data_IF_847319551602
#
_entry.id   IF_847319551602
#
_cell.length_a   1.000
_cell.length_b   1.000
_cell.length_c   1.000
_cell.angle_alpha   90.00
_cell.angle_beta   90.00
_cell.angle_gamma   90.00
#
_symmetry.space_group_name_H-M   'P 1'
#
loop_
_entity.id
_entity.type
_entity.pdbx_description
1 polymer ?
#
# COMPACT_ATOMS: atom_id res chain seq x y z
N UNK A 1 3.58 -28.24 6.01
CA UNK A 1 4.08 -27.25 6.11
C UNK A 1 5.44 -27.30 5.17
N UNK A 2 6.50 -28.61 5.23
CA UNK A 2 7.44 -28.17 4.39
C UNK A 2 7.27 -28.65 3.24
N UNK A 3 6.43 -29.75 2.80
CA UNK A 3 5.93 -29.70 1.29
C UNK A 3 5.25 -28.54 0.72
N UNK A 4 4.40 -27.96 1.30
CA UNK A 4 3.87 -26.96 0.70
C UNK A 4 4.57 -25.67 1.02
N UNK A 5 5.51 -25.92 1.57
CA UNK A 5 6.79 -24.54 1.43
C UNK A 5 7.63 -24.81 -0.15
N UNK A 6 7.85 -26.04 -0.27
CA UNK A 6 8.89 -26.23 -0.93
C UNK A 6 7.98 -25.90 -2.59
N UNK A 7 6.97 -26.22 -2.64
CA UNK A 7 6.10 -25.82 -4.12
C UNK A 7 6.08 -24.44 -4.30
N UNK A 8 6.15 -23.43 -3.53
CA UNK A 8 5.93 -22.03 -3.24
C UNK A 8 7.32 -21.02 -3.04
N UNK A 9 8.22 -21.76 -2.54
CA UNK A 9 9.47 -21.36 -2.58
C UNK A 9 10.28 -20.84 -3.40
N UNK A 10 9.96 -21.33 -4.86
CA UNK A 10 10.40 -20.58 -5.93
C UNK A 10 9.96 -20.02 -6.65
N UNK A 11 8.57 -19.50 -6.19
CA UNK A 11 7.25 -18.66 -7.43
C UNK A 11 8.14 -17.38 -6.98
N UNK A 12 8.01 -16.50 -8.85
CA UNK A 12 8.06 -15.07 -8.39
C UNK A 12 7.56 -14.24 -7.17
N UNK A 13 8.17 -12.77 -7.16
CA UNK A 13 7.22 -12.04 -6.49
C UNK A 13 6.93 -10.88 -7.20
N UNK A 14 5.51 -10.55 -6.76
CA UNK A 14 4.83 -9.33 -7.10
C UNK A 14 4.32 -8.81 -5.74
N UNK A 15 5.84 -7.45 -6.17
CA UNK A 15 5.41 -6.35 -5.30
C UNK A 15 4.49 -5.26 -5.20
N UNK A 16 3.56 -5.67 -4.95
CA UNK A 16 2.28 -4.41 -5.64
C UNK A 16 2.50 -3.51 -4.25
N UNK A 17 3.24 -2.92 -3.49
CA UNK A 17 3.67 -2.24 -2.82
C UNK A 17 4.42 -1.89 -2.05
N UNK A 18 5.11 -0.48 -2.20
CA UNK A 18 6.75 -0.60 -1.68
C UNK A 18 6.56 0.76 -1.88
N UNK A 19 8.20 1.56 -1.74
CA UNK A 19 8.76 2.68 -1.31
C UNK A 19 10.07 2.44 -1.86
N UNK A 20 10.65 1.58 -2.55
CA UNK A 20 11.59 1.85 -3.28
C UNK A 20 11.37 2.98 -4.41
N UNK A 21 13.00 3.43 -4.15
CA UNK A 21 13.54 4.38 -5.46
C UNK A 21 13.92 3.82 -6.67
N UNK A 22 12.55 4.25 -7.37
CA UNK A 22 12.72 3.19 -8.92
C UNK A 22 14.26 4.07 -9.45
N UNK A 23 14.87 5.21 -9.29
CA UNK A 23 16.23 5.87 -10.01
C UNK A 23 17.19 4.84 -9.65
N UNK A 24 17.26 4.67 -8.23
CA UNK A 24 18.13 3.55 -8.09
C UNK A 24 18.14 2.26 -8.49
N UNK A 25 17.20 1.46 -9.07
CA UNK A 25 16.81 0.52 -9.82
C UNK A 25 16.86 0.85 -11.36
N UNK A 26 16.81 1.65 -11.96
CA UNK A 26 17.07 2.03 -13.40
C UNK A 26 18.74 2.25 -13.26
N UNK A 27 19.21 2.84 -12.44
CA UNK A 27 20.59 3.21 -12.23
C UNK A 27 21.67 2.20 -11.99
N UNK A 28 20.99 1.16 -11.26
CA UNK A 28 22.17 -0.23 -10.93
C UNK A 28 22.62 0.36 -9.87
N UNK A 29 22.44 0.82 -9.06
CA UNK A 29 22.99 2.16 -7.53
C UNK A 29 23.49 0.73 -6.97
N UNK A 30 24.76 0.75 -6.89
CA UNK A 30 25.52 0.15 -5.66
C UNK A 30 25.32 0.49 -4.26
N UNK A 31 25.44 -0.20 -3.25
CA UNK A 31 25.06 0.70 -2.17
C UNK A 31 26.87 0.19 -1.36
N UNK A 32 27.44 1.77 -0.71
CA UNK A 32 28.57 1.51 0.22
C UNK A 32 28.74 -0.09 1.01
N UNK A 33 27.90 -0.45 1.68
CA UNK A 33 27.98 -1.45 2.45
C UNK A 33 26.30 -1.56 3.32
N UNK A 34 26.51 -2.84 4.26
CA UNK A 34 24.95 -3.67 4.28
C UNK A 34 24.38 -2.40 5.26
N UNK A 35 24.74 -1.42 5.93
CA UNK A 35 23.87 -1.06 6.61
C UNK A 35 22.90 0.74 5.91
N UNK A 36 23.73 0.60 5.06
CA UNK A 36 22.68 1.75 4.11
C UNK A 36 21.67 0.71 3.01
N UNK A 37 22.14 -0.47 2.71
CA UNK A 37 21.06 -1.39 2.03
C UNK A 37 19.81 -1.84 2.94
N UNK A 38 20.38 -1.74 3.76
CA UNK A 38 19.44 -2.66 5.02
C UNK A 38 18.86 -1.56 5.59
N UNK A 39 19.67 -0.64 6.55
CA UNK A 39 18.71 0.42 7.34
C UNK A 39 18.32 1.77 6.75
N UNK A 40 19.48 2.00 5.51
CA UNK A 40 19.01 3.55 4.64
C UNK A 40 18.06 4.09 4.79
N UNK A 41 17.16 5.06 5.08
CA UNK A 41 15.91 5.08 4.48
C UNK A 41 14.62 4.25 5.21
N UNK A 42 14.80 3.46 6.18
CA UNK A 42 14.02 2.44 6.57
C UNK A 42 13.47 2.87 8.31
N UNK A 43 12.53 4.22 8.55
CA UNK A 43 12.25 4.03 9.36
C UNK A 43 11.84 2.95 10.40
N UNK A 44 11.05 1.81 9.67
CA UNK A 44 10.74 1.13 10.68
C UNK A 44 11.71 0.34 11.58
N UNK A 45 12.83 0.29 10.55
CA UNK A 45 13.87 -0.41 11.59
C UNK A 45 14.80 0.80 12.49
N UNK A 46 14.88 2.01 12.18
CA UNK A 46 15.18 3.01 12.80
C UNK A 46 14.45 2.74 14.04
N UNK A 47 13.70 2.69 14.47
CA UNK A 47 12.53 2.65 15.44
C UNK A 47 13.16 1.26 16.17
N UNK A 48 13.40 -0.08 15.39
CA UNK A 48 13.66 -0.92 16.28
C UNK A 48 15.04 -0.60 17.03
N UNK A 49 15.89 0.09 16.33
CA UNK A 49 17.47 -0.24 17.15
C UNK A 49 17.32 0.98 17.85
N UNK A 50 16.29 2.20 17.91
CA UNK A 50 15.94 2.82 19.34
C UNK A 50 15.27 2.22 20.46
N UNK A 51 14.35 1.11 20.22
CA UNK A 51 13.98 0.24 21.10
C UNK A 51 15.95 -1.01 21.83
N UNK A 52 16.64 -0.74 21.12
CA UNK A 52 17.37 -1.82 21.12
C UNK A 52 18.52 -0.63 22.39
N UNK A 53 18.30 0.73 22.38
CA UNK A 53 18.74 1.97 22.98
C UNK A 53 19.97 1.96 22.08
N UNK A 54 20.08 2.11 20.79
CA UNK A 54 20.83 2.69 19.83
C UNK A 54 20.88 3.82 19.85
N UNK A 55 21.90 4.50 20.20
CA UNK A 55 21.62 6.46 20.28
C UNK A 55 21.42 6.96 18.75
N UNK A 56 21.00 7.88 18.66
CA UNK A 56 19.97 8.46 17.20
C UNK A 56 21.54 9.20 16.43
N UNK A 57 22.89 8.97 16.65
CA UNK A 57 23.58 9.69 15.97
C UNK A 57 24.38 8.67 15.21
N UNK A 58 24.08 7.00 15.42
CA UNK A 58 24.37 5.88 15.15
C UNK A 58 23.33 5.37 14.21
N UNK A 59 21.82 6.02 13.92
CA UNK A 59 20.77 5.15 12.70
C UNK A 59 21.78 5.55 11.55
N UNK A 60 22.43 6.57 11.30
CA UNK A 60 22.43 6.71 9.44
C UNK A 60 23.63 6.66 9.28
N UNK A 61 24.28 5.92 9.04
CA UNK A 61 25.00 5.17 7.96
C UNK A 61 25.18 4.38 7.27
N UNK A 62 26.26 3.97 6.34
CA UNK A 62 26.90 3.46 5.31
C UNK A 62 27.21 2.19 4.42
N UNK A 63 26.90 1.92 3.50
CA UNK A 63 26.96 0.18 2.99
C UNK A 63 27.20 -0.43 1.18
N UNK A 64 28.23 -1.32 1.37
CA UNK A 64 27.87 -1.55 -0.54
C UNK A 64 27.61 -2.73 -0.94
N UNK A 65 26.23 -2.66 -1.53
CA UNK A 65 25.92 -3.92 -2.45
C UNK A 65 24.91 -3.21 -3.66
N UNK A 66 24.82 -4.60 -4.49
CA UNK A 66 24.07 -4.03 -5.81
C UNK A 66 22.20 -4.14 -6.13
N UNK A 67 21.94 -3.50 -6.74
CA UNK A 67 19.86 -3.60 -6.95
C UNK A 67 19.89 -4.80 -7.09
N UNK A 68 20.19 -5.16 -8.77
CA UNK A 68 20.14 -5.80 -9.99
C UNK A 68 20.07 -7.22 -9.35
N UNK A 69 21.05 -7.47 -8.41
CA UNK A 69 21.86 -8.83 -8.51
C UNK A 69 20.07 -9.30 -7.30
N UNK A 70 20.12 -8.55 -6.42
CA UNK A 70 19.20 -8.48 -5.21
C UNK A 70 17.60 -9.26 -6.45
N UNK A 71 17.15 -8.64 -6.90
CA UNK A 71 15.90 -8.48 -7.87
C UNK A 71 16.08 -9.81 -8.43
N UNK A 72 17.09 -9.84 -9.12
CA UNK A 72 17.24 -11.55 -9.70
C UNK A 72 17.55 -12.53 -8.97
N UNK A 73 17.85 -12.05 -8.01
CA UNK A 73 18.57 -13.57 -6.76
C UNK A 73 16.57 -14.13 -6.10
N UNK A 74 16.05 -13.06 -6.41
CA UNK A 74 14.56 -13.33 -5.53
C UNK A 74 13.28 -13.85 -6.29
N UNK A 75 13.97 -13.29 -7.72
CA UNK A 75 12.68 -13.35 -8.72
C UNK A 75 11.84 -12.58 -8.53
N UNK A 76 12.27 -11.15 -8.82
CA UNK A 76 11.04 -10.47 -8.21
C UNK A 76 10.60 -9.64 -9.77
N UNK A 77 9.20 -9.72 -9.78
CA UNK A 77 8.84 -9.72 -11.77
C UNK A 77 8.13 -8.46 -11.98
N UNK A 78 7.44 -7.77 -10.53
CA UNK A 78 6.38 -6.27 -10.79
C UNK A 78 7.08 -6.00 -9.42
N UNK A 79 6.78 -4.60 -9.58
CA UNK A 79 7.34 -3.55 -7.96
C UNK A 79 6.18 -2.21 -8.81
N UNK A 80 5.30 -2.45 -7.88
CA UNK A 80 4.84 -1.09 -7.81
C UNK A 80 5.33 0.50 -6.73
N UNK A 81 6.31 1.01 -7.17
CA UNK A 81 6.43 1.82 -6.48
C UNK A 81 5.44 3.16 -5.76
N UNK A 82 5.86 4.03 -4.84
CA UNK A 82 5.15 4.72 -4.47
C UNK A 82 5.19 6.53 -5.09
N UNK A 83 4.53 7.10 -5.95
CA UNK A 83 4.79 8.17 -6.54
C UNK A 83 3.71 9.32 -6.51
N UNK A 84 3.86 10.64 -6.19
CA UNK A 84 3.40 11.96 -5.94
C UNK A 84 2.96 11.88 -7.54
N UNK A 85 2.03 12.20 -7.54
CA UNK A 85 1.03 12.96 -9.08
C UNK A 85 1.85 13.81 -9.50
N UNK A 86 3.03 14.68 -8.98
CA UNK A 86 3.67 15.67 -10.09
C UNK A 86 4.77 15.01 -10.34
N UNK A 87 5.00 13.70 -9.72
CA UNK A 87 6.75 12.73 -10.31
C UNK A 87 6.55 13.31 -11.72
N UNK A 88 7.60 12.89 -12.43
CA UNK A 88 8.14 12.72 -14.12
C UNK A 88 7.93 11.32 -14.44
N UNK A 89 8.44 10.11 -13.54
CA UNK A 89 8.16 9.16 -13.90
C UNK A 89 9.30 8.95 -15.00
N UNK A 90 10.35 9.21 -15.05
CA UNK A 90 11.45 8.76 -15.85
C UNK A 90 11.97 7.49 -15.58
N UNK A 91 11.91 6.78 -14.58
CA UNK A 91 12.52 5.88 -14.23
C UNK A 91 11.84 4.52 -14.04
N UNK A 92 10.74 4.50 -14.41
CA UNK A 92 9.50 3.48 -14.61
C UNK A 92 9.86 3.02 -16.04
N UNK A 93 9.59 1.57 -15.76
CA UNK A 93 9.82 0.41 -16.89
C UNK A 93 10.56 -0.25 -16.60
N UNK A 94 11.23 -1.71 -17.83
CA UNK A 94 11.14 -2.93 -17.69
C UNK A 94 13.37 -3.13 -17.53
N UNK A 95 13.34 -3.41 -16.56
CA UNK A 95 14.87 -3.48 -15.94
C UNK A 95 14.98 -5.32 -15.74
N UNK A 96 15.38 -5.88 -16.95
CA UNK A 96 15.86 -7.63 -17.16
C UNK A 96 14.54 -7.81 -17.23
N UNK A 97 13.89 -8.82 -16.44
CA UNK A 97 12.67 -9.29 -16.03
C UNK A 97 11.40 -8.80 -15.01
N UNK A 98 12.17 -7.62 -14.43
CA UNK A 98 11.49 -7.15 -13.66
C UNK A 98 10.80 -5.95 -14.11
N UNK A 99 9.12 -5.93 -14.17
CA UNK A 99 8.56 -4.27 -14.79
C UNK A 99 8.82 -3.47 -13.04
N UNK A 100 8.95 -2.48 -13.12
CA UNK A 100 8.41 -1.34 -12.39
C UNK A 100 8.10 -0.45 -12.67
N UNK A 101 6.23 -0.22 -12.09
CA UNK A 101 5.44 0.50 -12.38
C UNK A 101 5.18 1.67 -10.87
N UNK A 102 4.30 2.66 -11.68
CA UNK A 102 4.32 3.74 -10.62
C UNK A 102 2.91 3.31 -9.85
N UNK A 103 2.90 4.08 -8.61
CA UNK A 103 1.55 4.12 -8.13
C UNK A 103 1.27 5.19 -7.74
N UNK A 104 -0.10 5.25 -8.16
CA UNK A 104 -0.24 7.21 -7.76
C UNK A 104 -1.21 7.31 -6.48
N UNK A 105 -0.61 8.29 -6.09
CA UNK A 105 -0.65 8.44 -4.87
C UNK A 105 -0.69 9.93 -4.40
N UNK A 106 -1.93 10.49 -4.46
CA UNK A 106 -2.24 11.90 -3.97
C UNK A 106 -2.14 12.57 -2.99
N UNK A 107 -2.25 12.14 -1.68
CA UNK A 107 -2.00 11.99 -0.21
C UNK A 107 -1.49 13.87 -0.34
N UNK A 108 -0.55 14.00 -0.86
CA UNK A 108 -0.28 15.51 -0.43
C UNK A 108 -0.93 16.54 -1.67
N UNK A 109 -1.16 16.17 -2.71
CA UNK A 109 -2.72 16.89 -3.40
C UNK A 109 -3.45 17.43 -2.67
N UNK A 110 -4.26 15.82 -1.31
CA UNK A 110 -5.58 16.05 -1.22
C UNK A 110 -5.37 16.73 0.03
N UNK A 111 -4.16 17.20 1.22
CA UNK A 111 -3.69 18.09 2.05
C UNK A 111 -4.43 19.35 1.71
N UNK A 112 -4.35 19.33 0.17
CA UNK A 112 -4.27 21.08 -0.30
C UNK A 112 -3.75 22.29 -0.36
N UNK A 113 -2.12 21.34 0.75
CA UNK A 113 -1.80 22.99 0.50
C UNK A 113 -1.15 23.68 -0.47
N UNK A 114 -0.78 25.15 -0.58
CA UNK A 114 -0.85 26.17 -1.51
C UNK A 114 0.80 25.32 -2.23
N UNK A 115 1.72 25.24 -2.03
CA UNK A 115 2.75 24.37 -2.64
C UNK A 115 2.19 23.69 -3.68
N UNK A 116 1.93 22.29 -3.01
CA UNK A 116 1.08 21.27 -3.65
C UNK A 116 0.36 21.65 -4.74
N UNK A 117 -0.43 22.46 -4.45
CA UNK A 117 -1.55 23.13 -5.70
C UNK A 117 -1.17 23.40 -6.51
N UNK A 118 0.18 24.50 -6.29
CA UNK A 118 0.85 24.86 -7.42
C UNK A 118 1.72 24.02 -8.32
N UNK A 119 2.20 23.03 -7.68
CA UNK A 119 3.26 22.09 -8.14
C UNK A 119 1.87 21.40 -9.24
N UNK A 120 0.95 20.86 -8.52
CA UNK A 120 0.11 20.30 -9.44
C UNK A 120 -0.33 21.18 -10.60
N UNK A 121 -0.76 22.35 -10.63
CA UNK A 121 -1.50 23.34 -11.41
C UNK A 121 0.38 23.18 -12.18
N UNK A 122 1.09 23.06 -12.57
CA UNK A 122 1.94 22.90 -13.09
C UNK A 122 2.45 22.01 -13.82
N UNK A 123 2.32 20.53 -13.14
CA UNK A 123 2.73 19.60 -13.42
C UNK A 123 1.10 18.90 -14.90
N UNK A 124 -0.09 19.76 -14.84
CA UNK A 124 -1.03 19.33 -14.92
C UNK A 124 -0.95 19.95 -16.19
N UNK A 125 -0.63 20.89 -16.29
CA UNK A 125 -0.61 22.74 -17.11
C UNK A 125 -2.75 22.49 -17.16
N UNK A 126 -2.65 22.64 -15.72
CA UNK A 126 -3.97 23.60 -14.86
C UNK A 126 -4.92 24.27 -14.21
N UNK A 127 -5.22 25.69 -14.20
CA UNK A 127 -5.25 26.24 -13.10
C UNK A 127 -6.12 25.58 -11.69
N UNK A 128 -5.51 25.09 -10.82
CA UNK A 128 -6.39 24.67 -9.97
C UNK A 128 -6.92 25.51 -8.95
N UNK A 129 -7.31 26.94 -8.83
CA UNK A 129 -8.30 27.84 -8.13
C UNK A 129 -9.28 27.41 -8.12
N UNK A 130 -9.88 26.40 -8.98
CA UNK A 130 -11.60 25.99 -8.54
C UNK A 130 -11.24 24.33 -8.55
N UNK A 131 -12.61 24.00 -7.59
CA UNK A 131 -12.78 22.48 -7.34
C UNK A 131 -12.78 21.81 -8.54
N UNK A 132 -13.45 22.24 -10.03
CA UNK A 132 -12.88 21.41 -11.07
C UNK A 132 -11.91 21.61 -11.43
N UNK A 133 -11.28 22.76 -11.73
CA UNK A 133 -9.53 23.33 -12.30
C UNK A 133 -9.21 21.84 -11.49
N UNK A 134 -9.30 21.81 -10.33
CA UNK A 134 -8.35 20.93 -9.51
C UNK A 134 -8.30 19.26 -10.02
N UNK A 135 -9.59 19.01 -9.62
CA UNK A 135 -10.09 17.64 -10.38
C UNK A 135 -9.35 17.18 -11.65
N UNK A 136 -9.45 18.35 -12.79
CA UNK A 136 -9.56 18.11 -13.98
C UNK A 136 -7.64 17.76 -14.10
N UNK A 137 -7.03 19.03 -13.00
CA UNK A 137 -5.09 18.51 -12.85
C UNK A 137 -5.14 16.80 -12.32
N UNK A 138 -5.84 16.55 -11.51
CA UNK A 138 -5.90 15.25 -10.94
C UNK A 138 -6.14 13.78 -11.87
N UNK A 139 -7.13 14.50 -13.07
CA UNK A 139 -7.84 12.98 -13.92
C UNK A 139 -5.77 13.51 -15.11
N UNK A 140 -5.39 14.72 -15.52
CA UNK A 140 -4.69 14.93 -16.48
C UNK A 140 -3.38 13.97 -15.79
N UNK A 141 -2.97 14.02 -14.52
CA UNK A 141 -1.84 13.37 -14.07
C UNK A 141 -2.01 11.43 -13.47
N UNK A 142 -3.41 11.47 -13.40
CA UNK A 142 -3.86 9.95 -13.52
C UNK A 142 -3.37 9.34 -15.16
N UNK A 143 -4.16 10.42 -15.97
CA UNK A 143 -4.16 9.60 -17.21
C UNK A 143 -2.88 9.29 -17.98
N UNK A 144 -1.75 10.75 -17.22
CA UNK A 144 -0.26 9.95 -17.57
C UNK A 144 0.85 9.17 -16.77
N UNK A 145 -0.10 8.76 -15.51
CA UNK A 145 0.03 7.50 -14.91
C UNK A 145 -0.42 6.56 -15.58
N UNK A 146 -0.89 6.44 -16.10
CA UNK A 146 -1.83 5.18 -16.42
C UNK A 146 -1.37 5.13 -17.82
N UNK A 147 -0.75 6.04 -18.48
CA UNK A 147 0.23 5.60 -19.72
C UNK A 147 1.42 4.88 -19.72
N UNK A 148 1.66 5.57 -18.29
CA UNK A 148 3.55 4.94 -17.89
C UNK A 148 2.87 3.70 -17.24
N UNK A 149 2.11 2.93 -17.33
CA UNK A 149 1.83 1.51 -16.39
C UNK A 149 1.23 1.42 -15.25
N UNK A 150 0.55 2.81 -14.83
CA UNK A 150 0.22 2.44 -13.36
C UNK A 150 -0.98 1.48 -13.51
N UNK A 151 -1.29 0.92 -12.23
CA UNK A 151 -2.89 -0.13 -12.26
C UNK A 151 -3.18 -0.25 -10.76
N UNK A 152 -2.23 0.45 -9.73
CA UNK A 152 -2.67 0.73 -8.58
C UNK A 152 -2.68 2.29 -8.39
N UNK A 153 -3.65 3.01 -7.37
CA UNK A 153 -3.37 4.13 -6.27
C UNK A 153 -3.12 3.36 -5.19
N UNK A 154 -3.09 4.44 -4.32
CA UNK A 154 -2.60 4.46 -2.94
C UNK A 154 -3.22 5.68 -1.95
N UNK A 155 -3.44 5.45 -0.88
CA UNK A 155 -4.06 6.26 0.26
C UNK A 155 -3.48 6.10 1.69
N UNK A 156 -2.60 7.13 2.07
CA UNK A 156 -2.64 6.90 3.52
C UNK A 156 -3.49 7.94 4.45
N UNK A 157 -4.29 7.27 5.02
CA UNK A 157 -5.22 8.20 5.86
C UNK A 157 -5.15 8.14 7.15
N UNK A 158 -5.47 9.76 7.70
CA UNK A 158 -5.42 9.87 9.30
C UNK A 158 -6.78 9.82 9.73
N UNK A 159 -7.97 9.70 8.93
CA UNK A 159 -9.54 9.78 8.84
C UNK A 159 -9.59 8.83 7.97
N UNK A 160 -10.61 7.81 8.26
CA UNK A 160 -11.74 7.23 7.15
C UNK A 160 -12.64 8.13 6.37
N UNK A 161 -12.87 8.02 5.20
CA UNK A 161 -13.71 8.62 4.68
C UNK A 161 -15.49 8.03 5.01
N UNK A 162 -16.10 9.24 4.75
CA UNK A 162 -17.78 8.83 4.62
C UNK A 162 -18.39 8.62 4.01
N UNK A 163 -19.56 9.66 3.76
CA UNK A 163 -20.64 9.32 2.68
C UNK A 163 -20.06 10.60 1.98
N UNK A 164 -20.22 10.61 0.45
CA UNK A 164 -19.62 11.93 -0.83
C UNK A 164 -20.73 13.17 0.11
N UNK A 165 -20.40 14.19 0.37
CA UNK A 165 -21.16 15.64 0.58
C UNK A 165 -21.74 16.08 -0.66
N UNK A 166 -21.08 15.89 -1.77
CA UNK A 166 -22.30 16.07 -3.03
C UNK A 166 -20.77 17.53 -3.55
N UNK A 167 -21.06 17.89 -5.30
CA UNK A 167 -20.37 18.47 -5.65
C UNK A 167 -21.10 20.02 -4.85
N UNK A 168 -21.77 20.09 -4.82
CA UNK A 168 -22.20 21.52 -4.37
C UNK A 168 -21.44 22.37 -3.12
N UNK A 169 -21.46 21.16 -1.93
CA UNK A 169 -21.11 21.58 -0.85
C UNK A 169 -19.51 21.65 -0.79
N UNK A 170 -18.92 20.52 -1.68
CA UNK A 170 -17.70 20.12 -2.22
C UNK A 170 -16.95 21.53 -2.84
N UNK A 171 -17.42 22.29 -3.31
CA UNK A 171 -17.29 23.51 -4.24
C UNK A 171 -17.19 24.47 -3.25
N UNK A 172 -18.19 24.92 -2.47
CA UNK A 172 -17.79 25.48 -0.89
C UNK A 172 -16.79 25.32 -0.07
N UNK A 173 -16.84 24.34 -0.05
CA UNK A 173 -15.91 23.78 0.74
C UNK A 173 -13.93 24.30 0.24
N UNK A 174 -14.29 23.76 -0.89
CA UNK A 174 -12.94 23.78 -1.79
C UNK A 174 -12.88 25.14 -1.58
N UNK A 175 -13.48 26.44 -2.05
CA UNK A 175 -13.13 27.59 -2.04
C UNK A 175 -12.68 28.22 -0.73
N UNK A 176 -12.84 27.60 0.60
CA UNK A 176 -12.65 28.07 1.55
C UNK A 176 -11.37 27.34 2.29
N UNK A 177 -11.24 26.82 1.44
CA UNK A 177 -10.10 25.19 2.21
C UNK A 177 -8.68 25.53 3.15
N UNK A 178 -8.47 26.77 2.81
CA UNK A 178 -7.35 27.44 4.34
C UNK A 178 -8.11 27.69 5.04
N UNK A 179 -9.14 27.52 6.02
CA UNK A 179 -10.02 28.06 6.86
C UNK A 179 -10.71 26.69 7.72
N UNK A 180 -10.85 25.78 6.35
CA UNK A 180 -12.33 24.08 6.83
C UNK A 180 -11.27 24.13 8.33
N UNK A 181 -12.40 23.34 9.28
CA UNK A 181 -12.40 22.43 10.68
C UNK A 181 -12.06 20.99 9.83
N UNK A 182 -11.72 20.26 11.15
CA UNK A 182 -11.20 18.91 10.74
C UNK A 182 -12.59 18.51 10.22
N UNK A 183 -13.42 18.70 10.70
CA UNK A 183 -15.19 18.03 10.02
C UNK A 183 -15.55 18.41 8.57
N UNK A 184 -15.18 19.17 8.38
CA UNK A 184 -15.40 20.04 7.12
C UNK A 184 -13.79 19.03 5.84
N UNK A 185 -12.95 19.05 6.50
CA UNK A 185 -11.74 18.66 5.75
C UNK A 185 -12.17 17.27 5.51
N UNK A 186 -12.42 16.37 6.79
CA UNK A 186 -13.01 14.85 6.29
C UNK A 186 -14.42 15.38 5.21
N UNK A 187 -15.28 15.87 5.13
CA UNK A 187 -16.43 15.90 4.03
C UNK A 187 -15.48 15.87 2.75
N UNK A 188 -14.89 17.05 2.81
CA UNK A 188 -14.16 16.90 1.40
C UNK A 188 -13.16 16.11 0.67
N UNK A 189 -12.94 15.33 1.77
CA UNK A 189 -11.41 14.55 1.50
C UNK A 189 -12.25 13.55 1.07
N UNK A 190 -13.69 12.72 2.06
CA UNK A 190 -14.50 11.94 1.39
C UNK A 190 -15.04 12.15 -0.01
N UNK A 191 -15.84 13.59 -0.51
CA UNK A 191 -15.78 13.62 -1.62
C UNK A 191 -14.50 13.71 -2.93
N UNK A 192 -13.77 14.31 -2.79
CA UNK A 192 -12.65 13.98 -3.53
C UNK A 192 -11.75 12.27 -3.56
N UNK A 193 -11.94 11.63 -2.54
CA UNK A 193 -11.84 10.20 -2.47
C UNK A 193 -12.88 9.36 -3.20
N UNK A 194 -14.33 9.81 -3.34
CA UNK A 194 -14.89 9.16 -4.08
C UNK A 194 -14.90 9.75 -5.52
N UNK A 195 -14.62 11.07 -5.85
CA UNK A 195 -14.48 10.98 -7.26
C UNK A 195 -13.18 10.41 -7.97
N UNK A 196 -12.02 10.45 -6.96
CA UNK A 196 -10.93 9.63 -7.46
C UNK A 196 -10.94 7.58 -7.68
N UNK A 197 -12.15 7.34 -6.74
CA UNK A 197 -12.86 6.12 -6.98
C UNK A 197 -13.40 5.65 -8.19
N UNK A 198 -14.33 6.80 -9.01
CA UNK A 198 -14.89 6.88 -10.21
C UNK A 198 -13.73 6.74 -11.16
N UNK A 199 -12.52 7.33 -11.18
CA UNK A 199 -11.49 7.47 -11.73
C UNK A 199 -10.79 6.62 -11.98
N UNK A 200 -10.89 5.67 -10.89
CA UNK A 200 -9.81 4.69 -10.90
C UNK A 200 -10.80 3.56 -11.45
N UNK A 201 -12.35 3.42 -11.20
CA UNK A 201 -13.13 2.54 -11.80
C UNK A 201 -12.85 2.47 -13.21
N UNK A 202 -13.16 4.29 -13.93
CA UNK A 202 -13.59 3.82 -15.26
C UNK A 202 -11.95 3.50 -15.81
N UNK A 203 -10.93 3.24 -15.40
CA UNK A 203 -9.65 3.09 -16.08
C UNK A 203 -9.18 1.69 -15.07
N UNK A 204 -10.10 0.46 -15.09
CA UNK A 204 -9.88 -0.94 -14.32
C UNK A 204 -8.50 -0.97 -13.75
N UNK A 205 -8.66 0.04 -12.25
CA UNK A 205 -7.43 0.37 -11.68
C UNK A 205 -7.92 -0.23 -10.26
N UNK A 206 -6.74 -0.64 -8.95
CA UNK A 206 -6.80 -0.78 -7.68
C UNK A 206 -6.66 0.10 -6.84
N UNK A 207 -7.73 0.26 -6.24
CA UNK A 207 -7.63 1.38 -4.52
C UNK A 207 -7.06 0.73 -3.29
N UNK A 208 -5.94 1.25 -3.23
CA UNK A 208 -5.79 0.89 -1.50
C UNK A 208 -5.78 1.50 -0.93
N UNK A 209 -6.54 1.15 0.03
CA UNK A 209 -6.80 2.50 1.17
C UNK A 209 -5.80 1.66 2.81
N UNK A 210 -4.69 2.66 3.43
CA UNK A 210 -3.89 2.47 4.52
C UNK A 210 -4.52 3.42 5.60
N UNK A 211 -4.75 2.92 6.54
CA UNK A 211 -5.72 3.62 8.19
C UNK A 211 -4.78 3.16 8.97
N UNK A 212 -5.55 3.63 10.17
CA UNK A 212 -5.38 2.94 11.52
C UNK A 212 -3.96 3.65 12.19
N UNK A 213 -3.33 4.86 11.60
CA UNK A 213 -1.38 5.52 11.81
C UNK A 213 -2.29 6.71 12.73
N UNK A 214 -1.44 6.68 13.99
CA UNK A 214 -1.49 8.30 14.25
C UNK A 214 0.21 8.51 14.11
N UNK A 215 -0.01 9.59 13.41
CA UNK A 215 1.45 10.17 12.71
C UNK A 215 2.14 10.89 13.56
N UNK A 216 3.23 10.95 13.87
CA UNK A 216 4.26 11.84 14.59
C UNK A 216 3.91 12.19 16.09
N UNK A 217 3.35 11.46 16.63
CA UNK A 217 2.56 11.88 18.56
C UNK A 217 3.52 12.52 19.32
N UNK A 218 4.87 12.42 19.22
CA UNK A 218 5.83 13.00 19.87
C UNK A 218 6.28 14.36 19.52
N UNK A 219 5.91 15.29 19.63
CA UNK A 219 5.92 16.33 18.96
C UNK A 219 7.78 17.23 19.54
N UNK A 220 7.85 16.48 20.78
CA UNK A 220 9.17 17.15 21.00
C UNK A 220 10.61 16.25 19.62
N UNK A 221 10.35 15.12 19.71
CA UNK A 221 11.09 14.40 18.85
C UNK A 221 10.75 14.63 17.21
N UNK A 222 9.20 15.26 16.91
CA UNK A 222 9.04 15.62 15.48
C UNK A 222 9.71 17.19 15.62
N UNK A 223 9.79 17.54 16.12
CA UNK A 223 10.42 19.21 15.97
C UNK A 223 11.99 19.12 16.10
N UNK A 224 12.82 17.83 16.27
CA UNK A 224 14.32 17.77 16.24
C UNK A 224 14.75 16.71 14.99
N UNK A 225 14.27 15.37 14.50
CA UNK A 225 14.24 14.77 13.58
C UNK A 225 13.26 15.11 12.37
N UNK A 226 12.08 15.31 12.30
CA UNK A 226 11.02 15.86 11.04
C UNK A 226 10.20 14.34 11.40
N UNK A 227 9.38 14.43 9.97
CA UNK A 227 8.47 13.55 9.32
C UNK A 227 9.38 12.12 9.32
N UNK A 228 8.31 10.67 9.64
CA UNK A 228 8.96 9.63 8.99
C UNK A 228 10.19 9.45 9.49
N UNK A 229 10.66 9.43 10.90
CA UNK A 229 11.56 9.56 12.11
C UNK A 229 11.12 8.30 12.80
N UNK A 230 9.96 7.07 12.54
CA UNK A 230 9.79 6.15 13.32
C UNK A 230 9.34 6.74 14.75
N UNK A 231 8.57 7.69 14.90
CA UNK A 231 7.40 7.76 16.14
C UNK A 231 5.80 8.02 15.84
N UNK A 232 5.76 6.95 14.81
CA UNK A 232 3.99 6.54 14.87
C UNK A 232 4.49 5.90 15.67
N UNK A 233 2.33 5.50 16.24
CA UNK A 233 1.59 4.43 16.41
C UNK A 233 0.80 3.89 16.06
N UNK A 234 0.06 2.76 16.12
CA UNK A 234 -1.23 2.33 15.86
C UNK A 234 -2.31 3.08 16.54
N UNK A 235 -3.34 3.69 15.87
CA UNK A 235 -4.66 4.43 16.63
C UNK A 235 -5.74 3.33 17.71
N UNK A 236 -5.94 3.82 18.66
CA UNK A 236 -6.84 2.85 19.27
C UNK A 236 -7.89 2.53 18.85
N UNK A 237 -8.75 3.56 18.22
CA UNK A 237 -10.09 3.35 17.61
C UNK A 237 -9.97 3.60 15.89
N UNK A 238 -11.03 2.42 15.74
CA UNK A 238 -10.96 2.98 14.27
C UNK A 238 -12.77 2.95 13.62
N UNK A 239 -12.94 3.83 13.49
CA UNK A 239 -14.59 3.72 12.88
C UNK A 239 -14.92 3.53 11.63
N UNK A 240 -15.24 1.66 11.83
CA UNK A 240 -15.43 0.87 10.64
C UNK A 240 -16.89 1.28 9.63
N UNK A 241 -17.64 1.92 10.01
CA UNK A 241 -18.45 2.17 9.59
C UNK A 241 -18.87 3.55 8.72
N UNK A 242 -18.15 4.60 8.92
CA UNK A 242 -17.44 5.40 7.55
C UNK A 242 -17.13 4.49 6.53
N UNK A 243 -16.25 3.69 6.87
CA UNK A 243 -15.68 2.84 5.28
C UNK A 243 -16.94 2.18 4.86
N UNK A 244 -17.68 1.54 5.59
CA UNK A 244 -18.95 0.95 5.21
C UNK A 244 -19.96 1.80 4.14
N UNK A 245 -20.02 3.03 4.78
CA UNK A 245 -21.28 3.81 4.27
C UNK A 245 -20.17 4.22 2.43
N UNK A 246 -19.11 4.64 3.27
CA UNK A 246 -18.35 5.33 1.73
C UNK A 246 -18.01 4.11 0.85
N UNK A 247 -17.61 2.93 0.90
CA UNK A 247 -17.80 1.58 -0.05
C UNK A 247 -19.08 1.38 -0.63
N UNK A 248 -20.13 1.45 0.29
CA UNK A 248 -21.50 1.42 -0.38
C UNK A 248 -21.88 2.32 -1.06
N UNK A 249 -21.60 3.65 -0.72
CA UNK A 249 -21.90 4.65 -1.58
C UNK A 249 -21.58 4.59 -3.04
N UNK A 250 -19.88 3.94 -3.31
CA UNK A 250 -19.66 3.88 -4.39
C UNK A 250 -20.14 2.36 -4.91
N UNK A 251 -20.78 1.10 -4.48
CA UNK A 251 -21.07 0.15 -4.83
C UNK A 251 -22.34 0.45 -5.60
N UNK A 252 -23.59 1.17 -4.49
CA UNK A 252 -24.68 1.72 -5.40
C UNK A 252 -24.72 2.17 -6.67
N UNK A 253 -23.03 3.23 -7.25
CA UNK A 253 -23.38 4.12 -8.18
C UNK A 253 -22.46 3.41 -9.26
N UNK A 254 -22.37 2.11 -9.29
CA UNK A 254 -21.64 1.61 -9.65
C UNK A 254 -19.81 1.36 -10.13
N UNK A 255 -19.30 2.29 -9.26
CA UNK A 255 -18.31 3.13 -9.22
C UNK A 255 -17.15 2.44 -8.27
N UNK A 256 -17.26 1.31 -7.25
CA UNK A 256 -16.35 0.84 -6.91
C UNK A 256 -15.05 0.06 -7.14
N UNK A 257 -14.24 0.82 -7.06
CA UNK A 257 -13.15 -0.17 -7.69
C UNK A 257 -12.46 -1.64 -7.09
N UNK A 258 -11.89 -2.25 -7.31
CA UNK A 258 -11.15 -3.44 -6.49
C UNK A 258 -10.43 -2.36 -5.47
N UNK A 259 -10.57 -3.17 -4.44
CA UNK A 259 -10.05 -2.33 -2.99
C UNK A 259 -9.43 -3.33 -2.38
N UNK A 260 -8.40 -2.58 -2.13
CA UNK A 260 -7.56 -3.40 -0.71
C UNK A 260 -7.56 -2.99 0.30
N UNK A 261 -7.83 -3.37 1.44
CA UNK A 261 -7.60 -2.52 3.05
C UNK A 261 -6.50 -2.73 3.56
N UNK A 262 -5.88 -1.95 4.49
CA UNK A 262 -4.91 -2.23 5.27
C UNK A 262 -5.11 -1.43 6.44
N UNK A 263 -5.44 -1.87 7.60
CA UNK A 263 -5.20 -2.03 8.77
C UNK A 263 -4.09 -1.92 9.62
N UNK A 264 -4.04 -0.44 10.51
CA UNK A 264 -2.84 -0.99 11.52
C UNK A 264 -3.17 -1.03 12.85
N UNK A 265 -4.26 -0.80 12.88
CA UNK A 265 -4.74 -1.64 14.28
C UNK A 265 -5.56 -3.17 13.70
N UNK A 266 -4.76 -4.15 14.43
CA UNK A 266 -4.94 -5.52 14.62
C UNK A 266 -6.42 -5.76 14.33
N UNK A 267 -7.46 -5.09 15.40
CA UNK A 267 -8.25 -5.29 16.07
C UNK A 267 -9.78 -5.21 15.11
N UNK A 268 -9.19 -4.37 13.87
CA UNK A 268 -9.73 -3.82 12.77
C UNK A 268 -10.39 -5.06 11.83
N UNK A 269 -9.13 -5.89 11.50
CA UNK A 269 -9.36 -7.02 10.65
C UNK A 269 -10.60 -7.92 10.60
N UNK A 270 -11.25 -8.16 12.05
CA UNK A 270 -12.29 -9.48 11.60
C UNK A 270 -13.66 -8.43 11.08
N UNK A 271 -13.93 -6.99 11.46
CA UNK A 271 -14.67 -5.94 10.47
C UNK A 271 -14.30 -6.16 8.98
N UNK A 272 -13.24 -5.66 8.72
CA UNK A 272 -12.59 -5.99 7.30
C UNK A 272 -12.73 -7.26 6.26
N UNK A 273 -12.14 -8.67 7.39
CA UNK A 273 -12.51 -9.63 6.25
C UNK A 273 -14.19 -9.79 6.70
N UNK A 274 -15.17 -9.80 7.21
CA UNK A 274 -16.48 -9.76 6.97
C UNK A 274 -17.43 -8.92 5.73
N UNK A 275 -16.29 -7.44 5.78
CA UNK A 275 -16.90 -6.35 4.82
C UNK A 275 -16.44 -6.81 3.51
N UNK A 276 -15.50 -7.81 3.56
CA UNK A 276 -15.63 -8.73 1.85
C UNK A 276 -16.72 -9.52 1.33
N UNK A 277 -17.09 -9.98 2.43
CA UNK A 277 -18.21 -10.98 2.08
C UNK A 277 -19.48 -9.73 1.71
N UNK A 278 -19.80 -8.50 2.07
CA UNK A 278 -20.50 -7.85 1.47
C UNK A 278 -20.13 -7.12 0.36
N UNK A 279 -18.60 -7.07 0.36
CA UNK A 279 -18.09 -5.75 -1.14
C UNK A 279 -17.54 -7.16 -1.76
N UNK A 280 -17.89 -7.80 -2.92
CA UNK A 280 -16.97 -8.55 -3.53
C UNK A 280 -15.15 -8.65 -4.41
N UNK A 281 -15.72 -6.93 -4.01
CA UNK A 281 -14.27 -5.84 -4.90
C UNK A 281 -12.96 -5.65 -3.98
N UNK A 282 -13.80 -5.88 -2.77
CA UNK A 282 -12.69 -5.61 -1.57
C UNK A 282 -11.80 -7.07 -1.02
N UNK A 283 -10.82 -6.63 -0.43
CA UNK A 283 -9.81 -7.27 0.16
C UNK A 283 -9.19 -6.63 0.98
N UNK A 284 -9.04 -7.74 2.30
CA UNK A 284 -8.08 -7.51 3.21
C UNK A 284 -6.14 -7.47 2.82
N UNK A 285 -5.70 -6.41 3.55
CA UNK A 285 -4.02 -6.51 2.87
C UNK A 285 -3.57 -7.21 3.51
N UNK A 286 -2.54 -7.13 2.84
CA UNK A 286 -1.23 -7.96 3.65
C UNK A 286 -0.91 -7.35 5.51
N UNK A 287 -1.04 -8.46 6.51
CA UNK A 287 -0.24 -7.46 7.62
C UNK A 287 1.32 -6.61 7.53
N UNK A 288 0.23 -5.31 7.63
CA UNK A 288 0.99 -4.20 7.30
C UNK A 288 1.87 -3.47 8.92
N UNK A 289 3.34 -3.11 8.44
CA UNK A 289 3.68 -2.70 9.11
C UNK A 289 4.25 -3.06 10.81
N UNK A 290 3.82 -2.25 12.05
CA UNK A 290 4.11 -3.22 13.47
C UNK A 290 3.28 -4.67 13.30
N UNK A 291 2.38 -5.33 12.13
CA UNK A 291 1.76 -6.44 12.32
C UNK A 291 2.28 -7.03 11.86
N UNK A 292 3.41 -6.59 10.75
CA UNK A 292 4.38 -7.80 9.24
C UNK A 292 5.76 -7.97 11.03
N UNK A 293 5.27 -9.19 11.22
CA UNK A 293 5.89 -10.11 12.64
C UNK A 293 5.48 -11.36 12.53
N UNK A 294 5.74 -12.44 12.58
CA UNK A 294 5.53 -13.86 12.79
C UNK A 294 3.98 -14.00 13.25
N UNK A 295 3.95 -13.54 14.51
CA UNK A 295 2.81 -13.71 14.97
C UNK A 295 1.84 -12.72 14.48
N UNK A 296 1.67 -11.55 14.00
CA UNK A 296 0.97 -10.69 13.72
C UNK A 296 0.74 -11.42 11.65
N UNK A 297 1.25 -11.55 11.26
CA UNK A 297 1.12 -12.64 10.12
C UNK A 297 0.15 -13.56 10.49
N UNK A 298 0.13 -14.50 11.32
CA UNK A 298 -0.47 -16.00 11.51
C UNK A 298 -2.11 -15.29 12.17
N UNK A 299 -2.00 -14.51 13.06
CA UNK A 299 -3.36 -14.24 13.24
C UNK A 299 -3.88 -13.70 12.22
N UNK A 300 -3.18 -12.55 11.58
CA UNK A 300 -4.16 -12.04 10.30
C UNK A 300 -4.55 -13.37 9.23
N UNK A 301 -4.01 -14.64 9.02
CA UNK A 301 -4.12 -15.11 8.33
C UNK A 301 -5.45 -16.30 8.95
N UNK A 302 -5.27 -16.52 10.15
CA UNK A 302 -6.28 -16.87 10.61
C UNK A 302 -7.63 -16.17 10.81
N UNK A 303 -7.56 -15.13 11.04
CA UNK A 303 -8.48 -14.14 11.35
C UNK A 303 -9.42 -14.04 10.28
N UNK A 304 -8.45 -14.00 8.78
CA UNK A 304 -9.61 -14.03 7.82
C UNK A 304 -9.69 -15.50 6.97
N UNK A 305 -9.18 -16.45 7.38
CA UNK A 305 -9.65 -18.05 7.27
C UNK A 305 -10.92 -17.59 8.39
N UNK A 306 -11.26 -17.45 9.71
CA UNK A 306 -12.07 -17.67 10.24
C UNK A 306 -13.69 -16.95 9.28
N UNK A 307 -13.25 -15.24 9.38
CA UNK A 307 -14.25 -14.20 8.55
C UNK A 307 -14.52 -14.48 7.30
N UNK A 308 -13.46 -14.57 6.57
CA UNK A 308 -13.36 -14.78 4.98
C UNK A 308 -12.90 -15.48 4.00
N UNK A 309 -12.83 -15.57 2.77
CA UNK A 309 -12.17 -16.34 2.30
C UNK A 309 -10.78 -16.60 1.75
N UNK A 310 -9.68 -17.26 2.57
CA UNK A 310 -8.37 -17.14 2.87
C UNK A 310 -7.93 -17.39 1.68
N UNK A 311 -8.50 -18.21 0.26
CA UNK A 311 -7.80 -18.10 -0.87
C UNK A 311 -7.93 -17.55 -1.48
N UNK A 312 -8.64 -15.53 -1.23
CA UNK A 312 -9.18 -15.04 -2.24
C UNK A 312 -7.54 -13.68 -1.48
N UNK A 313 -6.78 -14.13 -0.60
CA UNK A 313 -5.85 -13.12 0.11
C UNK A 313 -4.54 -12.81 -1.17
N UNK A 314 -4.20 -11.58 -1.18
CA UNK A 314 -3.24 -11.10 -2.36
C UNK A 314 -1.87 -11.44 -1.65
N UNK A 315 -1.77 -12.02 -0.68
CA UNK A 315 -0.23 -12.44 0.05
C UNK A 315 0.58 -11.74 0.88
N UNK A 316 1.78 -11.39 0.47
CA UNK A 316 2.74 -10.70 0.88
C UNK A 316 3.26 -9.39 -0.42
N UNK A 317 3.51 -8.43 0.54
CA UNK A 317 3.84 -7.12 -0.20
C UNK A 317 5.41 -6.74 0.45
N UNK A 318 6.06 -5.83 0.03
CA UNK A 318 7.22 -5.17 1.08
C UNK A 318 6.92 -3.80 2.08
N UNK A 319 6.02 -3.15 1.21
CA UNK A 319 5.55 -1.24 2.12
C UNK A 319 7.20 -0.95 2.74
N UNK A 320 8.13 -1.03 1.67
CA UNK A 320 9.84 -1.11 2.53
C UNK A 320 10.52 -0.15 1.64
N UNK A 321 11.64 0.62 2.14
CA UNK A 321 12.39 1.76 1.09
C UNK A 321 13.78 0.37 1.19
N UNK A 322 13.52 -0.66 1.58
CA UNK A 322 14.65 -1.24 1.15
C UNK A 322 14.88 -3.08 0.66
N UNK A 323 15.15 -2.71 -0.42
CA UNK A 323 15.83 -3.70 -0.90
C UNK A 323 15.83 -5.44 -0.05
N UNK A 324 16.32 -5.35 0.63
CA UNK A 324 16.82 -6.33 1.60
C UNK A 324 15.64 -7.19 2.45
N UNK A 325 14.38 -6.23 1.71
CA UNK A 325 13.31 -6.57 2.43
C UNK A 325 12.09 -7.66 1.47
N UNK A 326 12.87 -7.92 0.58
CA UNK A 326 12.53 -9.22 -0.52
C UNK A 326 12.74 -10.59 0.16
N UNK A 327 13.32 -10.94 1.06
CA UNK A 327 13.56 -11.67 1.78
C UNK A 327 12.36 -12.29 2.72
N UNK A 328 11.48 -11.06 2.82
CA UNK A 328 10.17 -11.00 3.48
C UNK A 328 9.59 -11.89 3.10
N UNK A 329 9.05 -12.19 1.68
CA UNK A 329 8.26 -13.07 1.07
C UNK A 329 8.71 -14.58 0.97
N UNK A 330 9.79 -15.05 1.30
CA UNK A 330 10.47 -16.33 2.24
C UNK A 330 9.84 -16.83 3.04
N UNK A 331 9.75 -15.44 4.31
CA UNK A 331 9.56 -15.60 5.64
C UNK A 331 7.72 -15.73 6.07
N UNK A 332 7.39 -14.86 4.90
CA UNK A 332 5.72 -15.22 4.45
C UNK A 332 5.41 -16.05 3.62
N UNK A 333 5.68 -16.86 3.62
CA UNK A 333 5.52 -18.51 2.28
C UNK A 333 6.01 -19.45 3.37
N UNK A 334 7.02 -19.07 4.37
CA UNK A 334 7.22 -20.47 5.38
C UNK A 334 6.30 -20.04 6.65
N UNK A 335 5.56 -18.94 6.81
CA UNK A 335 4.37 -18.57 8.05
C UNK A 335 2.96 -19.28 7.48
N UNK A 336 2.71 -18.91 6.03
CA UNK A 336 1.52 -19.53 5.27
C UNK A 336 1.46 -21.05 5.21
N UNK A 337 2.99 -22.12 4.80
CA UNK A 337 2.93 -23.11 4.82
C UNK A 337 3.04 -23.72 5.87
N UNK A 338 2.83 -23.05 6.85
CA UNK A 338 2.88 -23.27 8.27
C UNK A 338 1.67 -23.97 8.87
N UNK A 339 0.59 -22.56 8.35
CA UNK A 339 -0.46 -22.35 9.16
C UNK A 339 -1.76 -23.29 8.09
N UNK A 340 -1.28 -23.46 7.03
CA UNK A 340 -1.91 -23.91 5.98
C UNK A 340 -1.86 -25.69 6.09
N UNK A 341 -0.69 -25.97 6.38
CA UNK A 341 -0.36 -27.13 7.19
C UNK A 341 -0.98 -27.74 8.12
N UNK A 342 -0.64 -26.78 8.81
CA UNK A 342 -1.67 -27.32 10.72
C UNK A 342 -3.46 -27.47 10.09
N UNK A 343 -3.87 -26.65 9.50
CA UNK A 343 -5.22 -26.57 8.62
C UNK A 343 -5.17 -28.24 8.45
N UNK A 344 -4.34 -28.51 7.64
CA UNK A 344 -4.64 -29.42 6.97
C UNK A 344 -4.30 -31.21 7.93
N UNK A 345 -2.92 -30.81 8.82
CA UNK A 345 -3.29 -31.60 9.90
C UNK A 345 -4.32 -31.64 10.70
N UNK A 346 -5.15 -31.19 11.01
CA UNK A 346 -6.30 -31.18 11.58
C UNK A 346 -7.30 -31.45 10.80
N UNK A 347 -8.07 -31.52 9.61
CA UNK A 347 -8.89 -32.06 8.81
C UNK A 347 -9.49 -30.95 8.88
N UNK A 348 -9.29 -29.26 8.68
CA UNK A 348 -10.14 -28.36 8.63
C UNK A 348 -9.68 -27.84 7.43
N UNK A 349 -8.87 -28.20 6.69
CA UNK A 349 -8.41 -28.31 4.90
C UNK A 349 -7.94 -29.41 4.26
N UNK A 350 -8.89 -29.46 2.80
CA UNK A 350 -8.75 -31.04 2.12
C UNK A 350 -6.96 -30.77 1.66
N UNK A 351 -6.24 -31.96 1.88
CA UNK A 351 -4.62 -31.89 1.30
C UNK A 351 -4.21 -31.72 -0.21
N UNK A 352 -6.02 -31.70 -1.20
CA UNK A 352 -5.88 -32.27 -2.43
C UNK A 352 -6.10 -30.83 -3.12
N UNK A 353 -6.25 -29.52 -2.56
CA UNK A 353 -6.71 -28.07 -2.84
C UNK A 353 -5.31 -27.05 -1.68
N UNK A 354 -4.63 -27.81 -1.22
CA UNK A 354 -3.63 -26.82 -0.38
C UNK A 354 -2.54 -26.11 -1.29
N UNK A 355 -2.29 -26.93 -2.08
CA UNK A 355 -1.33 -26.61 -2.94
C UNK A 355 -1.28 -25.84 -3.82
N UNK A 356 -2.70 -25.87 -4.50
CA UNK A 356 -3.56 -24.29 -5.52
C UNK A 356 -3.23 -23.59 -4.36
N UNK A 357 -3.77 -23.70 -2.72
CA UNK A 357 -4.16 -22.43 -2.45
C UNK A 357 -2.87 -21.65 -1.87
N UNK A 358 -1.76 -22.54 -1.71
CA UNK A 358 -0.34 -21.63 -1.15
C UNK A 358 0.39 -20.94 -2.57
N UNK A 359 -0.13 -21.59 -4.25
CA UNK A 359 0.25 -21.22 -5.40
C UNK A 359 -0.96 -19.54 -5.98
N UNK A 360 -1.77 -19.46 -4.72
CA UNK A 360 -2.65 -19.06 -5.37
C UNK A 360 -2.65 -17.69 -4.03
N UNK A 361 -2.34 -17.65 -3.52
CA UNK A 361 -2.08 -16.21 -2.39
C UNK A 361 -0.25 -16.20 -2.62
N UNK A 362 0.24 -16.84 -3.10
CA UNK A 362 1.88 -16.46 -3.07
C UNK A 362 2.25 -15.59 -4.29
N UNK A 363 1.08 -15.47 -5.21
CA UNK A 363 0.98 -15.43 -6.90
C UNK A 363 0.30 -14.91 -6.95
N UNK A 364 -0.47 -15.77 -8.13
CA UNK A 364 -1.76 -15.86 -8.72
C UNK A 364 -2.68 -14.87 -8.19
N UNK A 365 -3.12 -14.63 -7.53
CA UNK A 365 -4.67 -13.44 -6.64
C UNK A 365 -3.58 -12.74 -6.90
N UNK A 366 -2.37 -11.94 -7.07
CA UNK A 366 -1.64 -10.99 -6.75
C UNK A 366 -1.73 -10.27 -8.17
N UNK A 367 -1.24 -11.17 -9.06
CA UNK A 367 -1.41 -11.10 -10.77
C UNK A 367 -2.96 -11.03 -11.40
N UNK A 368 -3.62 -11.90 -11.04
CA UNK A 368 -5.17 -11.35 -11.39
C UNK A 368 -5.99 -10.63 -11.29
N UNK A 369 -5.95 -10.13 -9.47
CA UNK A 369 -6.40 -9.06 -9.02
C UNK A 369 -5.87 -7.58 -9.52
N UNK A 370 -4.82 -7.44 -9.99
CA UNK A 370 -4.01 -6.51 -10.96
C UNK A 370 -4.20 -6.19 -11.98
N UNK A 371 -4.78 -7.69 -12.30
CA UNK A 371 -4.71 -7.82 -14.11
C UNK A 371 -3.21 -7.75 -14.64
N UNK A 372 -2.09 -8.21 -14.10
CA UNK A 372 -0.87 -8.17 -14.68
C UNK A 372 -0.84 -9.15 -15.76
N UNK A 373 0.64 -8.97 -16.64
CA UNK A 373 0.55 -9.72 -17.91
C UNK A 373 1.71 -10.04 -17.83
N UNK A 374 1.51 -10.84 -16.39
CA UNK A 374 2.75 -11.73 -15.74
C UNK A 374 2.78 -13.68 -16.34
N UNK A 375 3.76 -14.38 -16.97
CA UNK A 375 3.48 -15.83 -17.44
C UNK A 375 4.53 -16.41 -15.94
N UNK A 376 3.73 -17.29 -15.43
CA UNK A 376 4.57 -18.65 -14.77
C UNK A 376 5.49 -18.94 -16.21
N UNK A 377 6.93 -18.63 -15.99
CA UNK A 377 7.59 -19.19 -16.57
C UNK A 377 8.47 -20.42 -15.78
#
# INVERSE_FOLDING_TARGET
ASRLYANVRALPIVDYHCHLNEREIAENRAFPDLGELWLGGDHYKWRAMRLCGVEERYITGNADYHEKYILTRFRVRYIATTDDPVSPLNWHGVYGDTTVAPTFRPDRMLSLDADALTELAAAADTDTGSLEGFKLALIRRLDYFVAHGCRISDHGMDFLPAEDCGVRRAAELYARRDTLTADERGELFSHLLAFLADAYTARDMVMQLHFGTYRNVNTAAFSRVGRDAGYDIMRGQTDTDRLVRFLDGLDARGAMPRTVLYSLNPTCVPALATLTGAFPRARVGAAWWFNDSMAGIRRQLETVSEYALLGTSLGMLTDSRSFASYARFDFFRRILADTVGGMVARGEYAPAHADRLMQDICYGNAVDFLRLQLQLQ
#
